data_IF_357388815454
#
_entry.id   IF_357388815454
#
_cell.length_a   1.000
_cell.length_b   1.000
_cell.length_c   1.000
_cell.angle_alpha   90.00
_cell.angle_beta   90.00
_cell.angle_gamma   90.00
#
_symmetry.space_group_name_H-M   'P 1'
#
loop_
_entity.id
_entity.type
_entity.pdbx_description
1 polymer ?
#
# COMPACT_ATOMS: atom_id res chain seq x y z
N UNK A 1 -13.79 20.91 -31.38
CA UNK A 1 -13.96 20.53 -30.36
C UNK A 1 -13.94 19.21 -29.81
N UNK A 2 -13.41 18.42 -29.26
CA UNK A 2 -13.57 16.81 -29.48
C UNK A 2 -14.73 16.61 -28.46
N UNK A 3 -15.77 15.94 -29.20
CA UNK A 3 -16.70 15.19 -28.38
C UNK A 3 -16.25 13.80 -27.31
N UNK A 4 -15.27 13.23 -28.17
CA UNK A 4 -15.10 11.70 -27.81
C UNK A 4 -14.15 11.78 -26.68
N UNK A 5 -12.94 12.62 -26.60
CA UNK A 5 -12.15 13.10 -25.43
C UNK A 5 -12.82 13.48 -24.35
N UNK A 6 -14.26 14.55 -24.23
CA UNK A 6 -15.09 14.75 -22.97
C UNK A 6 -16.13 13.75 -22.67
N UNK A 7 -16.44 12.83 -23.46
CA UNK A 7 -17.04 11.68 -22.76
C UNK A 7 -16.31 10.68 -22.39
N UNK A 8 -14.67 10.03 -22.81
CA UNK A 8 -14.10 9.72 -21.91
C UNK A 8 -13.76 10.50 -20.28
N UNK A 9 -13.41 11.72 -20.26
CA UNK A 9 -12.91 12.25 -19.37
C UNK A 9 -14.20 12.28 -18.37
N UNK A 10 -15.56 12.19 -18.48
CA UNK A 10 -16.47 12.05 -18.05
C UNK A 10 -16.61 10.88 -17.43
N UNK A 11 -16.45 9.70 -18.38
CA UNK A 11 -16.58 8.27 -18.05
C UNK A 11 -15.58 8.61 -16.83
N UNK A 12 -14.33 8.58 -17.03
CA UNK A 12 -13.11 8.30 -16.06
C UNK A 12 -13.21 9.03 -14.79
N UNK A 13 -13.95 10.31 -14.77
CA UNK A 13 -14.42 10.96 -13.38
C UNK A 13 -15.39 10.41 -12.86
N UNK A 14 -16.24 9.54 -13.26
CA UNK A 14 -17.44 8.87 -12.84
C UNK A 14 -16.64 7.50 -11.97
N UNK A 15 -16.29 7.34 -12.92
CA UNK A 15 -15.44 5.56 -12.37
C UNK A 15 -14.52 5.84 -10.84
N UNK A 16 -14.00 7.06 -11.00
CA UNK A 16 -13.29 7.61 -9.88
C UNK A 16 -14.00 7.54 -8.70
N UNK A 17 -14.92 8.33 -9.32
CA UNK A 17 -16.25 8.26 -8.14
C UNK A 17 -16.88 7.27 -7.68
N UNK A 18 -16.90 6.28 -7.91
CA UNK A 18 -17.46 5.21 -7.54
C UNK A 18 -16.19 4.37 -7.04
N UNK A 19 -15.02 4.21 -7.31
CA UNK A 19 -14.40 3.44 -6.62
C UNK A 19 -14.09 4.28 -5.38
N UNK A 20 -13.86 5.66 -5.54
CA UNK A 20 -13.42 6.46 -3.96
C UNK A 20 -14.80 6.22 -2.84
N UNK A 21 -15.93 6.04 -3.42
CA UNK A 21 -17.23 5.36 -2.34
C UNK A 21 -16.83 4.25 -1.79
N UNK A 22 -16.87 2.98 -2.42
CA UNK A 22 -16.21 1.48 -2.18
C UNK A 22 -15.09 1.48 -1.68
N UNK A 23 -13.97 2.37 -1.62
CA UNK A 23 -13.21 2.66 -0.50
C UNK A 23 -13.31 3.23 0.25
N UNK A 24 -14.21 4.02 0.66
CA UNK A 24 -14.36 4.44 2.04
C UNK A 24 -15.45 3.26 2.74
N UNK A 25 -16.12 2.54 2.13
CA UNK A 25 -16.64 1.40 2.60
C UNK A 25 -15.91 0.44 3.07
N UNK A 26 -14.38 0.42 3.02
CA UNK A 26 -13.49 -0.79 3.75
C UNK A 26 -13.44 -0.47 4.94
N UNK A 27 -13.41 -1.32 5.73
CA UNK A 27 -12.62 -1.49 7.00
C UNK A 27 -11.27 -0.22 7.65
N UNK A 28 -11.37 0.30 8.25
CA UNK A 28 -9.81 1.14 7.99
C UNK A 28 -8.96 0.04 8.62
N UNK A 29 -7.90 0.50 8.11
CA UNK A 29 -6.77 -0.62 7.99
C UNK A 29 -6.95 -1.02 9.40
N UNK A 30 -6.41 -2.24 9.80
CA UNK A 30 -6.10 -2.53 11.02
C UNK A 30 -4.65 -2.72 11.55
N UNK A 31 -3.86 -1.25 12.00
CA UNK A 31 -2.08 -1.63 11.98
C UNK A 31 -1.88 -1.69 13.45
N UNK A 32 -2.47 -2.39 14.38
CA UNK A 32 -2.38 -2.63 15.95
C UNK A 32 -1.31 -3.58 15.80
N UNK A 33 -1.12 -4.54 15.32
CA UNK A 33 -0.46 -5.63 15.32
C UNK A 33 1.33 -4.62 14.21
N UNK A 34 1.48 -4.11 13.70
CA UNK A 34 2.83 -3.35 13.55
C UNK A 34 2.73 -2.21 14.44
N UNK A 35 2.16 -1.68 15.22
CA UNK A 35 2.40 -0.67 16.16
C UNK A 35 3.14 -1.29 17.43
N UNK A 36 2.21 -2.41 18.04
CA UNK A 36 2.68 -3.25 18.81
C UNK A 36 4.27 -3.93 18.53
N UNK A 37 4.63 -4.39 16.97
CA UNK A 37 5.90 -4.81 16.52
C UNK A 37 6.60 -3.66 16.94
N UNK A 38 6.20 -2.69 16.00
CA UNK A 38 7.14 -1.42 16.28
C UNK A 38 7.68 -0.91 17.73
N UNK A 39 6.57 -0.82 18.66
CA UNK A 39 6.88 -0.75 19.70
C UNK A 39 8.10 -1.58 20.74
N UNK A 40 8.02 -3.12 20.29
CA UNK A 40 8.82 -4.12 20.72
C UNK A 40 10.07 -3.86 20.66
N UNK A 41 10.63 -3.79 19.14
CA UNK A 41 11.65 -3.34 18.18
C UNK A 41 12.32 -2.19 19.01
N UNK A 42 11.76 -0.83 18.81
CA UNK A 42 11.88 0.19 19.71
C UNK A 42 12.60 -0.06 21.38
N UNK A 43 11.88 -0.90 22.20
CA UNK A 43 12.07 -1.29 23.54
C UNK A 43 13.44 -2.42 23.31
N UNK A 44 14.29 -2.79 22.14
CA UNK A 44 15.25 -3.89 21.89
C UNK A 44 14.57 -5.08 21.65
N UNK A 45 13.45 -5.40 22.58
CA UNK A 45 13.10 -6.85 22.07
C UNK A 45 12.42 -7.04 20.43
N UNK A 46 13.79 -7.72 19.86
CA UNK A 46 13.41 -8.34 18.76
C UNK A 46 13.72 -9.57 18.32
N UNK A 47 12.89 -10.32 18.33
CA UNK A 47 11.87 -11.91 18.38
C UNK A 47 13.09 -12.26 16.89
N UNK A 48 13.01 -13.63 17.26
CA UNK A 48 13.93 -14.01 15.49
C UNK A 48 13.17 -14.03 14.50
N UNK A 49 13.36 -13.58 13.55
CA UNK A 49 12.45 -13.59 12.15
C UNK A 49 11.88 -11.95 12.06
N UNK A 50 12.12 -11.27 13.33
CA UNK A 50 11.23 -10.04 13.13
C UNK A 50 11.63 -9.31 11.49
N UNK A 51 13.14 -9.17 11.52
CA UNK A 51 14.20 -8.71 9.89
C UNK A 51 12.96 -9.46 8.86
N UNK A 52 12.51 -10.55 8.74
CA UNK A 52 11.70 -11.02 7.72
C UNK A 52 10.33 -11.03 7.63
N UNK A 53 9.68 -10.78 8.89
CA UNK A 53 8.75 -10.12 8.94
C UNK A 53 8.53 -8.67 8.45
N UNK A 54 8.94 -7.95 8.50
CA UNK A 54 9.72 -6.60 8.53
C UNK A 54 9.49 -6.15 6.84
N UNK A 55 10.36 -6.85 5.96
CA UNK A 55 10.64 -6.99 4.99
C UNK A 55 9.87 -7.78 4.01
N UNK A 56 8.92 -8.56 4.44
CA UNK A 56 7.76 -9.21 3.71
C UNK A 56 6.63 -7.99 3.89
N UNK A 57 6.35 -7.58 4.75
CA UNK A 57 5.16 -6.08 5.09
C UNK A 57 5.63 -5.07 4.45
N UNK A 58 7.39 -4.57 3.69
CA UNK A 58 8.09 -3.71 2.52
C UNK A 58 7.62 -4.23 1.61
N UNK A 59 7.83 -5.15 0.99
CA UNK A 59 7.81 -5.82 -0.03
C UNK A 59 6.40 -5.49 -0.84
N UNK A 60 5.03 -6.05 0.14
CA UNK A 60 3.69 -5.86 0.10
C UNK A 60 3.54 -4.74 -0.01
N UNK A 61 4.04 -3.94 0.58
CA UNK A 61 3.67 -2.10 0.40
C UNK A 61 4.42 -1.76 -1.30
N UNK A 62 5.51 -2.57 -1.67
CA UNK A 62 6.09 -1.75 -2.68
C UNK A 62 5.37 -2.20 -3.96
N UNK A 63 4.87 -3.37 -3.76
CA UNK A 63 4.47 -4.10 -4.60
C UNK A 63 3.15 -3.62 -5.35
N UNK A 64 2.80 -2.75 -4.51
CA UNK A 64 1.16 -1.74 -4.55
C UNK A 64 1.50 -0.33 -5.45
N UNK A 65 2.74 0.18 -4.33
CA UNK A 65 2.97 1.23 -4.62
C UNK A 65 3.80 2.13 -5.71
N UNK A 66 5.02 1.18 -5.98
CA UNK A 66 6.00 1.20 -6.47
C UNK A 66 6.64 -0.25 -7.28
N UNK A 67 6.59 -0.99 -7.77
CA UNK A 67 6.50 -2.22 -8.67
C UNK A 67 7.97 -1.78 -8.86
N UNK A 68 8.63 -1.05 -9.57
CA UNK A 68 9.75 -1.13 -9.86
C UNK A 68 11.04 -0.86 -8.66
N UNK A 69 10.62 0.45 -7.98
CA UNK A 69 11.54 -0.16 -6.53
C UNK A 69 11.55 -1.11 -6.03
N UNK A 70 10.05 -1.90 -5.85
CA UNK A 70 10.30 -3.34 -5.55
C UNK A 70 11.81 -4.23 -6.35
N UNK A 71 11.85 -3.86 -7.37
CA UNK A 71 12.96 -5.17 -8.06
C UNK A 71 14.29 -4.44 -7.59
N UNK A 72 14.50 -3.40 -7.24
CA UNK A 72 15.86 -2.47 -6.86
C UNK A 72 15.94 -3.22 -5.00
N UNK A 73 14.80 -2.71 -4.47
CA UNK A 73 15.03 -3.55 -3.05
C UNK A 73 15.49 -5.16 -3.30
N UNK A 74 14.66 -5.39 -4.00
CA UNK A 74 15.25 -7.25 -3.83
C UNK A 74 16.40 -7.74 -4.21
N UNK A 75 17.17 -6.71 -4.52
CA UNK A 75 18.60 -6.53 -5.24
C UNK A 75 19.65 -6.34 -3.99
N UNK A 76 19.29 -5.28 -3.24
CA UNK A 76 20.10 -5.03 -2.07
C UNK A 76 19.75 -5.11 -0.72
N UNK A 77 18.60 -5.74 -0.41
CA UNK A 77 18.09 -6.59 0.74
C UNK A 77 18.38 -7.35 0.89
#
# INVERSE_FOLDING_TARGET
RDHRLRFRTLVAMNALGIVHRELAKLPPEDDSAQRELAARIRAGDVPPGTLERVKADVEARLRIASPSYLERYRRDG
#
